data_IF_177016657319
#
_entry.id   IF_177016657319
#
_cell.length_a   1.000
_cell.length_b   1.000
_cell.length_c   1.000
_cell.angle_alpha   90.00
_cell.angle_beta   90.00
_cell.angle_gamma   90.00
#
_symmetry.space_group_name_H-M   'P 1'
#
loop_
_entity.id
_entity.type
_entity.pdbx_description
1 polymer ?
#
# COMPACT_ATOMS: atom_id res chain seq x y z
N UNK A 1 -11.13 11.77 -16.61
CA UNK A 1 -11.16 10.41 -15.85
C UNK A 1 -11.51 9.25 -16.99
N UNK A 2 -10.55 8.78 -17.26
CA UNK A 2 -10.86 7.56 -18.53
C UNK A 2 -11.47 6.48 -18.36
N UNK A 3 -12.11 5.82 -19.03
CA UNK A 3 -12.97 4.70 -18.58
C UNK A 3 -11.71 3.33 -18.32
N UNK A 4 -11.01 3.18 -18.65
CA UNK A 4 -9.96 2.38 -18.34
C UNK A 4 -9.24 2.89 -16.64
N UNK A 5 -9.54 3.97 -16.62
CA UNK A 5 -8.92 4.29 -14.67
C UNK A 5 -10.24 4.06 -13.82
N UNK A 6 -11.37 3.96 -14.29
CA UNK A 6 -12.48 3.65 -13.57
C UNK A 6 -12.85 2.14 -13.31
N UNK A 7 -12.29 1.38 -14.18
CA UNK A 7 -12.13 0.14 -14.41
C UNK A 7 -11.10 -0.48 -13.87
N UNK A 8 -10.04 0.17 -13.58
CA UNK A 8 -9.22 -0.58 -12.09
C UNK A 8 -9.40 -0.18 -10.84
N UNK A 9 -10.19 1.08 -10.79
CA UNK A 9 -10.99 1.53 -9.51
C UNK A 9 -11.66 0.69 -8.97
N UNK A 10 -12.77 0.17 -10.00
CA UNK A 10 -13.90 -0.77 -9.78
C UNK A 10 -13.26 -2.04 -9.10
N UNK A 11 -12.24 -2.68 -9.31
CA UNK A 11 -11.36 -3.76 -9.50
C UNK A 11 -10.30 -4.17 -7.83
N UNK A 12 -10.13 -2.61 -7.72
CA UNK A 12 -9.36 -2.49 -6.14
C UNK A 12 -10.66 -2.66 -5.30
N UNK A 13 -11.79 -1.89 -5.39
CA UNK A 13 -13.08 -2.13 -4.60
C UNK A 13 -13.77 -3.46 -4.06
N UNK A 14 -13.61 -4.31 -5.76
CA UNK A 14 -14.08 -5.38 -5.47
C UNK A 14 -13.01 -6.73 -4.65
N UNK A 15 -11.50 -6.54 -4.62
CA UNK A 15 -10.80 -7.14 -3.67
C UNK A 15 -11.10 -6.23 -2.00
N UNK A 16 -11.37 -4.91 -1.79
CA UNK A 16 -11.07 -4.79 -1.00
C UNK A 16 -12.59 -5.15 -0.19
N UNK A 17 -13.88 -5.08 -0.58
CA UNK A 17 -14.82 -5.40 -0.05
C UNK A 17 -14.64 -7.13 0.08
N UNK A 18 -14.29 -7.99 -0.81
CA UNK A 18 -13.84 -9.39 -0.53
C UNK A 18 -12.48 -9.94 0.60
N UNK A 19 -11.85 -8.64 0.90
CA UNK A 19 -11.24 -8.63 2.12
C UNK A 19 -11.26 -8.39 3.00
N UNK A 20 -12.53 -7.49 3.18
CA UNK A 20 -12.90 -6.94 4.63
C UNK A 20 -12.73 -8.15 6.00
N UNK A 21 -13.15 -8.56 5.98
CA UNK A 21 -12.84 -9.85 7.44
C UNK A 21 -11.15 -10.39 7.29
N UNK A 22 -10.32 -10.19 6.26
CA UNK A 22 -9.29 -10.83 6.07
C UNK A 22 -8.47 -9.17 6.80
N UNK A 23 -7.64 -9.28 8.01
CA UNK A 23 -6.75 -8.28 8.37
C UNK A 23 -6.41 -9.28 9.62
N UNK A 24 -4.75 -8.29 10.25
CA UNK A 24 -4.13 -8.87 11.12
C UNK A 24 -5.03 -7.31 12.05
N UNK A 25 -5.40 -8.31 13.06
CA UNK A 25 -5.74 -7.60 14.63
C UNK A 25 -5.04 -7.54 15.70
N UNK A 26 -4.14 -6.23 15.85
CA UNK A 26 -3.52 -5.69 17.16
C UNK A 26 -4.31 -5.49 18.25
N UNK A 27 -4.35 -5.90 19.34
CA UNK A 27 -5.26 -5.47 20.54
C UNK A 27 -4.00 -4.35 21.10
N UNK A 28 -4.38 -3.24 21.32
CA UNK A 28 -3.18 -2.45 22.37
C UNK A 28 -2.79 -3.00 23.71
N UNK A 29 -3.27 -4.09 24.14
CA UNK A 29 -2.83 -4.77 25.30
C UNK A 29 -1.64 -5.65 24.75
N UNK A 30 -1.51 -6.43 23.35
CA UNK A 30 -0.80 -7.28 23.60
C UNK A 30 0.39 -7.73 24.11
N UNK A 31 1.27 -6.36 24.90
CA UNK A 31 2.44 -6.94 24.68
C UNK A 31 3.82 -6.62 23.54
N UNK A 32 2.81 -6.76 22.18
CA UNK A 32 4.06 -6.75 21.51
C UNK A 32 4.06 -4.93 21.43
N UNK A 33 5.43 -4.90 20.25
CA UNK A 33 6.00 -3.96 20.01
C UNK A 33 6.10 -3.45 18.71
N UNK A 34 4.67 -3.03 18.15
CA UNK A 34 4.54 -2.85 16.30
C UNK A 34 5.74 -1.63 16.01
N UNK A 35 6.69 -1.38 15.30
CA UNK A 35 7.24 -0.37 14.82
C UNK A 35 7.06 0.01 13.06
N UNK A 36 6.23 1.36 12.77
CA UNK A 36 5.99 1.25 11.64
C UNK A 36 6.98 2.26 11.11
N UNK A 37 7.37 1.70 9.69
CA UNK A 37 8.21 2.79 8.86
C UNK A 37 7.35 3.28 7.77
N UNK A 38 7.72 4.86 7.52
CA UNK A 38 6.85 5.48 6.55
C UNK A 38 8.23 5.99 5.29
N UNK A 39 8.43 5.12 4.47
CA UNK A 39 9.02 5.96 3.34
C UNK A 39 8.28 7.23 2.89
N UNK A 40 9.49 8.34 2.18
CA UNK A 40 8.57 9.68 1.85
C UNK A 40 9.51 9.74 0.37
N UNK A 41 9.42 9.07 -0.43
CA UNK A 41 10.41 9.12 -2.04
C UNK A 41 9.09 10.02 -2.73
N UNK A 42 9.27 10.83 -2.25
CA UNK A 42 8.62 11.75 -3.49
C UNK A 42 9.81 11.79 -5.13
N UNK A 43 10.46 10.84 -5.35
CA UNK A 43 11.20 10.95 -5.95
C UNK A 43 11.54 9.43 -6.95
N UNK A 44 10.20 9.13 -7.53
CA UNK A 44 9.70 7.95 -8.18
C UNK A 44 10.89 8.75 -9.79
N UNK A 45 11.47 8.22 -10.06
CA UNK A 45 12.28 8.22 -11.54
C UNK A 45 10.65 7.87 -12.42
N UNK A 46 10.47 8.83 -13.03
CA UNK A 46 8.75 8.31 -13.99
C UNK A 46 8.96 8.22 -15.58
N UNK A 47 10.34 7.68 -15.27
CA UNK A 47 10.96 6.65 -16.53
C UNK A 47 10.75 5.28 -16.23
N UNK A 48 11.46 4.99 -14.89
CA UNK A 48 12.02 3.90 -14.68
C UNK A 48 11.03 3.07 -13.77
N UNK A 49 10.47 3.51 -12.96
CA UNK A 49 10.01 2.54 -11.90
C UNK A 49 10.91 1.64 -11.20
N UNK A 50 12.12 2.19 -11.11
CA UNK A 50 13.38 2.05 -9.86
C UNK A 50 13.40 2.15 -9.01
N UNK A 51 13.42 1.74 -7.66
CA UNK A 51 13.92 2.20 -6.81
C UNK A 51 15.39 2.54 -6.52
N UNK A 52 15.49 3.61 -6.13
CA UNK A 52 17.01 3.90 -6.19
C UNK A 52 17.48 3.22 -4.07
N UNK A 53 18.05 2.05 -4.25
CA UNK A 53 18.60 1.68 -3.22
C UNK A 53 19.49 2.87 -2.65
N UNK A 54 19.34 3.26 -1.69
CA UNK A 54 20.40 4.26 -0.89
C UNK A 54 21.90 3.30 -0.91
N UNK A 55 22.72 3.34 -1.52
CA UNK A 55 23.81 2.95 -1.38
C UNK A 55 24.83 3.44 0.28
N UNK A 56 25.51 2.45 1.14
CA UNK A 56 25.95 3.12 2.49
C UNK A 56 27.06 3.22 1.88
#
# INVERSE_FOLDING_TARGET
PTEKHLKEVKRIFHYLWGTVNMGLWYTKDSGFKLTGFSDADHAGCKDTFKSTSGEA
#
